data_IF_397086014906
#
_entry.id   IF_397086014906
#
_cell.length_a   1.000
_cell.length_b   1.000
_cell.length_c   1.000
_cell.angle_alpha   90.00
_cell.angle_beta   90.00
_cell.angle_gamma   90.00
#
_symmetry.space_group_name_H-M   'P 1'
#
loop_
_entity.id
_entity.type
_entity.pdbx_description
1 polymer ?
#
# COMPACT_ATOMS: atom_id res chain seq x y z
N UNK A 1 3.12 -27.21 24.86
CA UNK A 1 2.94 -27.05 23.77
C UNK A 1 3.73 -27.60 22.48
N UNK A 2 2.69 -27.72 21.30
CA UNK A 2 3.04 -28.53 20.11
C UNK A 2 4.22 -27.54 19.21
N UNK A 3 5.06 -27.97 18.85
CA UNK A 3 5.78 -27.50 17.98
C UNK A 3 5.08 -27.11 16.68
N UNK A 4 5.43 -26.09 15.94
CA UNK A 4 4.81 -25.74 14.71
C UNK A 4 6.08 -26.44 13.96
N UNK A 5 5.34 -27.52 12.61
CA UNK A 5 6.29 -27.92 11.61
C UNK A 5 7.18 -26.26 11.24
N UNK A 6 8.93 -26.72 11.01
CA UNK A 6 9.76 -26.39 10.30
C UNK A 6 9.06 -25.04 9.07
N UNK A 7 9.43 -23.82 9.35
CA UNK A 7 9.18 -23.17 8.54
C UNK A 7 8.12 -21.94 8.48
N UNK A 8 7.03 -22.73 9.50
CA UNK A 8 5.88 -21.64 10.10
C UNK A 8 6.51 -20.36 11.65
N UNK A 9 6.55 -19.43 10.92
CA UNK A 9 6.29 -18.34 11.96
C UNK A 9 5.14 -18.29 12.67
N UNK A 10 5.39 -18.50 13.70
CA UNK A 10 4.52 -18.33 15.48
C UNK A 10 4.07 -16.60 15.01
N UNK A 11 2.90 -16.52 14.81
CA UNK A 11 2.27 -15.02 14.75
C UNK A 11 1.28 -14.29 16.18
N UNK A 12 1.87 -14.21 17.27
CA UNK A 12 1.94 -13.81 18.38
C UNK A 12 1.39 -12.43 18.56
N UNK A 13 -0.07 -11.85 18.91
CA UNK A 13 -0.38 -10.86 19.39
C UNK A 13 -1.15 -10.93 20.36
N UNK A 14 -0.88 -9.37 20.76
CA UNK A 14 -1.92 -8.91 22.36
C UNK A 14 -2.96 -8.82 21.95
N UNK A 15 -4.34 -9.46 22.74
CA UNK A 15 -5.86 -8.94 21.95
C UNK A 15 -6.61 -8.26 23.30
N UNK A 16 -7.62 -7.33 23.42
CA UNK A 16 -8.30 -7.28 24.85
C UNK A 16 -8.83 -8.74 25.03
N UNK A 17 -9.41 -8.79 26.09
CA UNK A 17 -10.02 -9.67 26.66
C UNK A 17 -11.60 -10.24 25.77
N UNK A 18 -12.26 -9.29 25.60
CA UNK A 18 -13.42 -9.02 25.05
C UNK A 18 -13.54 -10.01 23.22
N UNK A 19 -12.31 -9.39 23.03
CA UNK A 19 -12.13 -9.93 21.59
C UNK A 19 -11.40 -11.83 21.13
N UNK A 20 -10.66 -11.61 22.43
CA UNK A 20 -9.89 -13.25 22.81
C UNK A 20 -11.34 -13.89 22.47
N UNK A 21 -12.21 -13.64 23.54
CA UNK A 21 -13.57 -14.90 23.92
C UNK A 21 -14.48 -14.58 22.63
N UNK A 22 -14.33 -13.76 21.74
CA UNK A 22 -15.10 -13.85 20.45
C UNK A 22 -14.36 -14.61 19.79
N UNK A 23 -13.30 -14.40 19.51
CA UNK A 23 -12.24 -15.84 18.60
C UNK A 23 -12.06 -17.05 19.25
N UNK A 24 -12.19 -17.02 20.47
CA UNK A 24 -12.31 -18.76 20.63
C UNK A 24 -13.84 -19.21 21.28
N UNK A 25 -14.88 -18.51 20.40
CA UNK A 25 -16.06 -18.94 20.10
C UNK A 25 -15.94 -19.14 18.56
N UNK A 26 -15.73 -18.23 17.72
CA UNK A 26 -15.68 -18.45 16.46
C UNK A 26 -15.03 -19.47 15.83
N UNK A 27 -13.25 -19.97 16.43
CA UNK A 27 -12.78 -20.67 16.32
C UNK A 27 -13.26 -22.09 16.51
N UNK A 28 -14.03 -22.54 17.57
CA UNK A 28 -14.96 -23.44 18.04
C UNK A 28 -15.97 -23.79 17.25
N UNK A 29 -16.50 -23.23 16.49
CA UNK A 29 -17.98 -23.12 15.20
C UNK A 29 -16.81 -23.58 14.06
N UNK A 30 -15.89 -22.97 13.90
CA UNK A 30 -15.19 -23.40 12.47
C UNK A 30 -14.05 -25.02 12.94
N UNK A 31 -14.31 -25.45 13.88
CA UNK A 31 -13.60 -26.34 13.66
C UNK A 31 -11.67 -26.22 14.08
N UNK A 32 -11.47 -25.16 13.66
CA UNK A 32 -10.32 -24.34 13.27
C UNK A 32 -9.36 -24.15 14.76
N UNK A 33 -8.21 -24.50 14.15
CA UNK A 33 -6.71 -24.06 15.32
C UNK A 33 -6.54 -22.32 15.22
N UNK A 34 -6.16 -21.64 16.47
CA UNK A 34 -6.76 -20.67 16.71
C UNK A 34 -5.59 -19.95 15.26
N UNK A 35 -4.66 -20.47 14.58
CA UNK A 35 -3.64 -20.15 14.15
C UNK A 35 -4.04 -20.61 12.34
N UNK A 36 -4.62 -21.63 12.47
CA UNK A 36 -5.33 -21.81 11.13
C UNK A 36 -6.62 -20.99 10.69
N UNK A 37 -7.66 -20.36 11.78
CA UNK A 37 -8.33 -19.45 11.57
C UNK A 37 -7.91 -18.08 11.22
N UNK A 38 -6.50 -17.57 11.74
CA UNK A 38 -6.08 -16.04 11.57
C UNK A 38 -5.16 -16.58 10.38
N UNK A 39 -4.67 -17.69 9.84
CA UNK A 39 -4.30 -17.43 8.65
C UNK A 39 -5.37 -17.89 7.49
N UNK A 40 -6.42 -18.26 7.51
CA UNK A 40 -7.54 -18.10 6.40
C UNK A 40 -8.15 -16.46 6.48
N UNK A 41 -8.03 -16.03 7.73
CA UNK A 41 -8.84 -14.38 7.81
C UNK A 41 -7.82 -13.75 7.05
N UNK A 42 -6.83 -13.61 7.71
CA UNK A 42 -5.49 -12.96 6.70
C UNK A 42 -5.80 -13.44 4.78
N UNK A 43 -5.79 -14.61 4.32
CA UNK A 43 -5.66 -14.99 3.20
C UNK A 43 -7.04 -14.25 2.63
N UNK A 44 -8.03 -14.47 3.23
CA UNK A 44 -9.12 -14.26 3.08
C UNK A 44 -9.39 -12.19 2.38
N UNK A 45 -8.32 -11.52 4.01
CA UNK A 45 -8.80 -10.13 4.05
C UNK A 45 -7.42 -9.53 2.56
N UNK A 46 -6.78 -10.53 2.79
CA UNK A 46 -5.60 -9.92 1.27
C UNK A 46 -5.96 -10.39 0.31
N UNK A 47 -6.72 -11.56 -0.35
CA UNK A 47 -7.64 -11.82 -1.42
C UNK A 47 -8.78 -10.77 -1.89
N UNK A 48 -9.50 -10.34 -0.66
CA UNK A 48 -10.63 -9.32 -1.02
C UNK A 48 -9.66 -8.14 -1.56
N UNK A 49 -9.03 -7.67 -0.75
CA UNK A 49 -7.77 -6.05 -0.85
C UNK A 49 -7.39 -6.21 -2.32
N UNK A 50 -6.61 -7.63 -3.14
CA UNK A 50 -6.17 -7.54 -4.38
C UNK A 50 -7.63 -7.64 -5.66
N UNK A 51 -8.41 -8.24 -4.66
CA UNK A 51 -9.79 -8.21 -5.89
C UNK A 51 -10.39 -7.29 -5.95
N UNK A 52 -10.03 -6.15 -5.25
CA UNK A 52 -10.75 -4.72 -5.21
C UNK A 52 -9.44 -4.01 -5.41
N UNK A 53 -8.64 -4.25 -5.72
CA UNK A 53 -7.85 -3.24 -6.88
C UNK A 53 -7.98 -2.80 -7.95
N UNK A 54 -8.91 -1.59 -7.63
CA UNK A 54 -9.29 -0.86 -9.07
C UNK A 54 -8.92 -0.55 -10.24
N UNK A 55 -8.64 -1.28 -11.24
CA UNK A 55 -7.63 -0.68 -12.28
C UNK A 55 -8.92 0.42 -12.72
N UNK A 56 -8.91 1.44 -11.97
CA UNK A 56 -8.94 2.75 -12.35
C UNK A 56 -8.60 3.64 -12.96
N UNK A 57 -8.90 3.98 -14.36
CA UNK A 57 -8.83 5.24 -15.25
C UNK A 57 -8.80 6.24 -14.44
N UNK A 58 -8.05 7.09 -14.46
CA UNK A 58 -8.07 8.53 -13.80
C UNK A 58 -8.86 9.20 -14.00
N UNK A 59 -9.41 9.29 -12.75
CA UNK A 59 -10.54 10.55 -12.32
C UNK A 59 -9.90 11.76 -12.44
N UNK A 60 -10.26 13.09 -12.22
CA UNK A 60 -10.00 14.10 -12.41
C UNK A 60 -10.19 14.66 -11.07
N UNK A 61 -8.53 14.15 -10.76
CA UNK A 61 -8.53 14.78 -8.90
C UNK A 61 -7.39 13.97 -8.55
N UNK A 62 -7.20 12.79 -9.32
CA UNK A 62 -6.02 11.83 -9.05
C UNK A 62 -5.05 12.24 -8.96
N UNK A 63 -4.63 11.43 -7.67
CA UNK A 63 -2.76 12.46 -6.34
C UNK A 63 -2.10 10.86 -6.98
N UNK A 64 -0.96 10.93 -7.07
CA UNK A 64 0.55 10.41 -6.85
C UNK A 64 0.11 8.84 -5.80
N UNK A 65 -0.15 9.73 -4.40
CA UNK A 65 -0.40 8.96 -3.27
C UNK A 65 -1.71 8.16 -3.71
N UNK A 66 -2.91 8.39 -4.36
CA UNK A 66 -3.88 7.61 -4.42
C UNK A 66 -3.35 6.11 -5.19
N UNK A 67 -2.72 6.95 -6.48
CA UNK A 67 -1.94 5.29 -7.38
C UNK A 67 -1.40 4.56 -6.42
N UNK A 68 -0.60 5.43 -5.53
CA UNK A 68 0.34 4.36 -4.61
C UNK A 68 -0.41 3.53 -3.92
N UNK A 69 -1.40 4.27 -2.78
CA UNK A 69 -2.41 3.44 -2.23
C UNK A 69 -3.15 2.63 -2.67
N UNK A 70 -4.03 2.36 -3.73
CA UNK A 70 -4.54 1.67 -4.84
C UNK A 70 -3.76 0.55 -5.64
N UNK A 71 -2.38 0.70 -5.43
CA UNK A 71 -1.27 -0.28 -6.23
C UNK A 71 -0.87 -0.71 -5.04
N UNK A 72 -0.87 -0.46 -3.86
CA UNK A 72 -0.03 -1.07 -3.19
C UNK A 72 0.59 -1.86 -2.62
N UNK A 73 0.25 -3.23 -2.63
CA UNK A 73 0.45 -4.35 -2.95
C UNK A 73 2.07 -4.82 -3.65
N UNK A 74 1.23 -4.49 -5.57
CA UNK A 74 2.23 -4.49 -6.87
C UNK A 74 3.12 -3.79 -6.40
N UNK A 75 3.56 -2.47 -5.66
CA UNK A 75 4.41 -1.57 -5.99
C UNK A 75 5.27 -1.92 -4.51
N UNK A 76 4.87 -2.66 -3.48
CA UNK A 76 5.40 -3.30 -2.39
C UNK A 76 6.23 -4.39 -2.74
N UNK A 77 5.82 -5.26 -3.82
CA UNK A 77 6.53 -6.42 -4.20
C UNK A 77 7.45 -6.06 -5.50
N UNK A 78 6.61 -5.43 -5.89
CA UNK A 78 7.57 -5.31 -7.61
C UNK A 78 8.83 -4.14 -7.49
N UNK A 79 8.36 -3.02 -7.17
CA UNK A 79 8.99 -1.61 -6.93
C UNK A 79 10.15 -1.32 -7.68
N UNK A 80 10.69 -1.87 -6.81
CA UNK A 80 12.41 -1.47 -6.28
C UNK A 80 12.56 -0.99 -5.28
N UNK A 81 11.46 0.24 -4.84
CA UNK A 81 11.45 1.02 -3.78
C UNK A 81 11.11 0.75 -2.56
N UNK A 82 11.89 1.38 -1.42
CA UNK A 82 12.10 0.80 -0.19
C UNK A 82 10.99 0.97 -0.17
N UNK A 83 9.97 0.13 0.61
CA UNK A 83 8.74 0.54 1.67
C UNK A 83 8.54 1.48 2.81
N UNK A 84 9.50 1.85 3.50
CA UNK A 84 9.45 3.04 3.89
C UNK A 84 9.65 4.49 3.32
N UNK A 85 10.52 4.68 2.07
CA UNK A 85 9.49 5.53 0.74
C UNK A 85 8.34 5.52 0.19
N UNK A 86 8.43 3.91 -0.12
CA UNK A 86 6.68 4.11 -0.83
C UNK A 86 5.36 4.34 0.46
N UNK A 87 6.12 4.15 1.34
CA UNK A 87 5.04 4.80 2.42
C UNK A 87 4.97 6.33 2.61
N UNK A 88 6.03 6.86 2.34
CA UNK A 88 6.15 8.29 2.44
C UNK A 88 5.14 9.03 1.01
N UNK A 89 5.33 8.33 0.09
CA UNK A 89 5.13 8.35 -1.35
C UNK A 89 3.16 8.66 -1.20
N UNK A 90 2.98 7.41 -0.85
CA UNK A 90 1.25 7.22 -0.08
C UNK A 90 1.32 8.21 0.97
N UNK A 91 1.62 8.63 1.32
CA UNK A 91 1.27 9.77 2.04
C UNK A 91 1.22 10.95 2.04
N UNK A 92 1.61 11.66 0.36
CA UNK A 92 2.01 12.43 -0.34
C UNK A 92 3.23 13.23 -0.28
N UNK A 93 4.10 12.76 -0.18
CA UNK A 93 5.34 13.23 -0.43
C UNK A 93 5.30 13.43 -1.78
N UNK A 94 6.27 14.03 -2.29
CA UNK A 94 6.61 14.41 -3.54
C UNK A 94 7.71 13.42 -4.33
N UNK A 95 7.47 12.46 -5.08
CA UNK A 95 8.18 11.61 -6.09
C UNK A 95 9.21 12.06 -6.38
N UNK A 96 10.50 11.89 -6.26
CA UNK A 96 11.78 11.68 -7.29
C UNK A 96 11.41 10.95 -8.73
N UNK A 97 11.98 11.72 -9.60
CA UNK A 97 12.55 11.54 -11.16
C UNK A 97 12.62 9.92 -11.40
N UNK A 98 13.34 9.27 -10.45
CA UNK A 98 13.61 7.82 -10.37
C UNK A 98 12.70 7.37 -9.51
N UNK A 99 11.92 7.58 -8.81
CA UNK A 99 10.72 7.30 -7.90
C UNK A 99 9.28 7.09 -8.91
N UNK A 100 9.65 7.96 -9.61
CA UNK A 100 8.42 8.28 -11.16
C UNK A 100 8.56 7.22 -12.10
N UNK A 101 9.81 6.95 -12.47
CA UNK A 101 9.97 6.02 -12.97
C UNK A 101 10.14 4.40 -12.88
N UNK A 102 10.18 4.05 -11.91
CA UNK A 102 10.01 2.76 -10.98
C UNK A 102 8.58 2.70 -10.74
N UNK A 103 7.69 3.73 -10.51
CA UNK A 103 6.27 3.43 -10.41
C UNK A 103 5.59 3.16 -11.60
N UNK A 104 6.16 4.16 -13.38
CA UNK A 104 5.99 3.49 -14.10
C UNK A 104 5.75 2.39 -14.76
N UNK A 105 7.59 2.08 -14.70
CA UNK A 105 7.78 0.59 -14.85
C UNK A 105 6.75 -0.59 -14.15
N UNK A 106 6.42 -0.51 -12.96
CA UNK A 106 5.63 -1.68 -11.79
C UNK A 106 4.30 -1.29 -12.43
N UNK A 107 3.58 -0.10 -13.30
CA UNK A 107 2.17 -0.07 -13.27
C UNK A 107 2.09 -0.31 -14.42
N UNK A 108 2.64 -0.50 -15.45
CA UNK A 108 2.87 -0.44 -16.36
C UNK A 108 2.05 0.87 -17.63
N UNK A 109 2.59 2.10 -16.94
CA UNK A 109 2.08 3.31 -17.29
C UNK A 109 2.42 4.00 -17.63
N UNK A 110 2.40 5.22 -18.38
CA UNK A 110 3.22 6.12 -19.63
C UNK A 110 3.53 7.17 -17.95
N UNK A 111 5.32 7.16 -18.36
CA UNK A 111 5.65 8.28 -17.17
C UNK A 111 5.53 9.29 -17.34
N UNK A 112 4.90 10.23 -18.89
CA UNK A 112 4.44 11.31 -19.00
C UNK A 112 3.28 11.67 -18.12
N UNK A 113 2.20 10.75 -17.87
CA UNK A 113 0.95 10.63 -17.78
C UNK A 113 1.50 11.02 -15.79
N UNK A 114 2.31 10.09 -15.82
CA UNK A 114 2.66 10.35 -14.05
C UNK A 114 3.06 11.54 -13.46
N UNK A 115 4.24 12.31 -14.70
CA UNK A 115 4.83 13.51 -14.02
C UNK A 115 3.60 14.64 -14.73
N UNK A 116 2.80 14.71 -15.01
CA UNK A 116 1.74 15.79 -15.44
C UNK A 116 0.86 15.19 -13.83
N UNK A 117 0.55 14.47 -13.46
CA UNK A 117 -0.28 14.34 -11.97
C UNK A 117 0.64 14.33 -10.85
N UNK A 118 2.04 14.04 -11.09
CA UNK A 118 3.28 15.08 -10.26
C UNK A 118 3.01 16.69 -9.91
N UNK A 119 3.29 16.86 -11.35
CA UNK A 119 3.03 18.69 -11.77
C UNK A 119 1.96 19.45 -11.02
N UNK A 120 0.57 19.03 -11.12
CA UNK A 120 -0.37 19.05 -10.98
C UNK A 120 -0.78 19.10 -9.54
N UNK A 121 0.22 18.12 -9.01
CA UNK A 121 0.00 18.27 -7.30
C UNK A 121 1.24 19.37 -6.73
N UNK A 122 2.54 19.13 -7.24
CA UNK A 122 3.57 20.05 -6.54
C UNK A 122 3.85 20.68 -7.52
N UNK A 123 2.97 22.28 -8.02
CA UNK A 123 3.54 23.30 -8.74
C UNK A 123 4.81 23.32 -7.93
N UNK A 124 5.52 23.71 -9.67
CA UNK A 124 6.94 24.41 -9.05
C UNK A 124 6.38 25.52 -8.60
N UNK A 125 7.10 26.10 -7.47
CA UNK A 125 7.67 27.45 -7.14
C UNK A 125 7.80 28.16 -7.89
N UNK A 126 7.44 28.63 -9.23
CA UNK A 126 8.34 29.59 -10.10
C UNK A 126 8.54 31.25 -8.98
N UNK A 127 9.89 31.16 -8.70
CA UNK A 127 10.33 32.13 -8.52
C UNK A 127 10.19 32.96 -9.22
N UNK A 128 9.04 34.13 -8.89
CA UNK A 128 9.27 35.23 -9.06
C UNK A 128 9.84 36.48 -8.89
N UNK A 129 11.13 36.39 -9.03
CA UNK A 129 12.66 36.89 -8.95
C UNK A 129 12.21 37.85 -10.44
N UNK A 130 11.32 38.55 -10.39
CA UNK A 130 12.02 40.21 -10.88
C UNK A 130 11.76 41.29 -10.11
N UNK A 131 13.23 41.39 -10.10
CA UNK A 131 14.08 42.34 -9.87
C UNK A 131 14.31 43.24 -11.52
N UNK A 132 13.30 44.22 -11.47
CA UNK A 132 13.47 45.17 -12.68
C UNK A 132 12.99 46.25 -12.09
N UNK A 133 13.74 47.32 -11.00
CA UNK A 133 15.18 48.07 -12.14
C UNK A 133 14.61 49.29 -12.13
N UNK A 134 14.95 50.40 -11.22
CA UNK A 134 15.18 52.06 -11.41
C UNK A 134 13.99 52.30 -10.72
#
# INVERSE_FOLDING_TARGET
MPRPAKGRKLVCFYLEPELKQAIDILKAVDGLSQQDWLESLIEKEVKNRKDSLPISKPEPGLTIAQIINDNWVVLAEDSGIKLDKLLNLAKGAKPTEPELNKLAESLDKDIDELQQICDRNFPHKKENGNAAKS
#
